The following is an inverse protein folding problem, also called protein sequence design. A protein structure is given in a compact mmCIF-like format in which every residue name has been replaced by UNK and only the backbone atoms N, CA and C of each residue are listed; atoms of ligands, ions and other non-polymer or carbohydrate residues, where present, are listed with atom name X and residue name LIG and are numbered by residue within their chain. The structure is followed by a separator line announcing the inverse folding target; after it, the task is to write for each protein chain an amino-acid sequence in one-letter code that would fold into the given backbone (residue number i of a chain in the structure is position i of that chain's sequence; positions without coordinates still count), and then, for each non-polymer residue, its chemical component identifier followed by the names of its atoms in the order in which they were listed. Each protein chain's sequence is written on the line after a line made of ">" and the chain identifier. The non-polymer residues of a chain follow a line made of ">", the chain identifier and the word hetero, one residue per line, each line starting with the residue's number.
data_IF_502127564762
#
_entry.id   IF_502127564762
#
_cell.length_a   1.000
_cell.length_b   1.000
_cell.length_c   1.000
_cell.angle_alpha   90.00
_cell.angle_beta   90.00
_cell.angle_gamma   90.00
#
_symmetry.space_group_name_H-M   'P 1'
#
loop_
_entity.id
_entity.type
_entity.pdbx_description
1 polymer ?
#
# COMPACT_ATOMS: atom_id res chain seq x y z
N UNK A 1 -3.85 -36.83 20.86
CA UNK A 1 -4.33 -35.79 20.61
C UNK A 1 -3.30 -35.00 19.14
N UNK A 2 -4.53 -35.03 17.97
CA UNK A 2 -4.00 -34.78 17.28
C UNK A 2 -3.47 -33.58 16.96
N UNK A 3 -2.45 -33.12 16.71
CA UNK A 3 -1.82 -31.43 16.27
C UNK A 3 -2.48 -31.43 14.61
N UNK A 4 -3.38 -30.21 14.83
CA UNK A 4 -3.54 -29.79 13.61
C UNK A 4 -3.02 -28.75 12.88
N UNK A 5 -1.68 -29.48 11.88
CA UNK A 5 -0.81 -29.24 10.77
C UNK A 5 -1.79 -27.78 10.46
N UNK A 6 -1.04 -26.89 10.62
CA UNK A 6 -1.38 -25.05 10.18
C UNK A 6 -0.15 -25.58 9.24
N UNK A 7 -0.71 -25.85 7.67
CA UNK A 7 -0.32 -25.43 6.72
C UNK A 7 0.04 -24.11 6.39
N UNK A 8 1.08 -23.29 6.65
CA UNK A 8 1.87 -22.43 6.37
C UNK A 8 1.66 -22.18 4.66
N UNK A 9 0.75 -21.53 4.06
CA UNK A 9 0.84 -21.23 2.97
C UNK A 9 2.18 -20.61 2.56
N UNK A 10 2.78 -21.34 1.65
CA UNK A 10 4.68 -20.92 1.65
C UNK A 10 4.45 -19.38 0.25
N UNK A 11 5.53 -19.10 0.44
CA UNK A 11 5.37 -17.87 -0.45
C UNK A 11 6.28 -18.53 -1.48
N UNK A 12 5.68 -18.50 -2.87
CA UNK A 12 6.60 -18.96 -3.41
C UNK A 12 7.84 -17.97 -4.58
N UNK A 13 6.86 -16.51 -4.69
CA UNK A 13 8.11 -15.39 -5.40
C UNK A 13 7.51 -14.00 -4.75
N UNK A 14 8.77 -13.86 -4.75
CA UNK A 14 8.63 -11.89 -3.91
C UNK A 14 8.98 -10.98 -4.77
N UNK A 15 8.83 -9.68 -5.10
CA UNK A 15 9.09 -8.42 -6.10
C UNK A 15 8.82 -7.43 -5.39
N UNK A 16 9.74 -6.58 -5.30
CA UNK A 16 9.26 -4.95 -4.53
C UNK A 16 10.07 -4.05 -5.65
N UNK A 17 8.81 -2.99 -5.89
CA UNK A 17 9.29 -1.90 -7.12
C UNK A 17 8.51 -0.81 -6.02
N UNK A 18 9.19 0.50 -6.78
CA UNK A 18 8.42 1.53 -6.64
C UNK A 18 7.60 2.33 -7.63
N UNK A 19 6.54 3.20 -7.28
CA UNK A 19 5.48 3.81 -8.09
C UNK A 19 5.11 4.82 -7.67
N UNK A 20 5.02 6.15 -8.36
CA UNK A 20 4.21 7.74 -8.43
C UNK A 20 3.04 7.37 -8.20
N UNK A 21 2.15 7.03 -7.18
CA UNK A 21 0.67 7.43 -7.21
C UNK A 21 0.42 8.89 -6.41
N UNK A 22 -0.29 9.13 -7.45
CA UNK A 22 -0.91 10.85 -6.41
C UNK A 22 0.13 11.86 -6.48
N UNK A 23 1.42 11.80 -7.44
CA UNK A 23 2.73 12.36 -6.60
C UNK A 23 3.24 12.61 -5.72
N UNK A 24 3.21 10.82 -4.92
CA UNK A 24 4.06 10.33 -3.81
C UNK A 24 4.34 9.30 -4.15
N UNK A 25 6.09 8.91 -3.67
CA UNK A 25 6.63 7.54 -3.99
C UNK A 25 6.17 6.36 -3.14
N UNK A 26 5.48 5.74 -3.58
CA UNK A 26 4.91 4.61 -2.84
C UNK A 26 5.87 3.17 -3.45
N UNK A 27 6.13 2.66 -2.04
CA UNK A 27 6.92 1.38 -2.27
C UNK A 27 5.58 -0.03 -2.57
N UNK A 28 5.65 -0.60 -3.04
CA UNK A 28 4.99 -1.87 -3.38
C UNK A 28 5.47 -3.14 -3.37
N UNK A 29 5.11 -3.46 -2.48
CA UNK A 29 6.06 -5.11 -2.11
C UNK A 29 4.47 -6.24 -2.06
N UNK A 30 4.67 -6.88 -3.27
CA UNK A 30 4.48 -8.62 -3.62
C UNK A 30 4.71 -9.51 -3.20
N UNK A 31 3.78 -10.25 -3.13
CA UNK A 31 4.12 -11.39 -2.40
C UNK A 31 3.34 -12.42 -2.68
N UNK A 32 3.69 -13.59 -4.06
CA UNK A 32 2.99 -14.32 -4.25
C UNK A 32 2.93 -15.83 -3.21
N UNK A 33 1.91 -16.21 -3.25
CA UNK A 33 1.48 -17.86 -2.36
C UNK A 33 1.11 -18.64 -3.54
N UNK A 34 1.29 -19.78 -2.96
CA UNK A 34 0.05 -21.34 -3.66
C UNK A 34 -1.44 -20.86 -3.97
N UNK A 35 -1.53 -19.94 -3.35
CA UNK A 35 -2.96 -19.88 -3.03
C UNK A 35 -3.77 -18.41 -3.02
N UNK A 36 -3.32 -17.49 -3.24
CA UNK A 36 -3.22 -16.17 -3.52
C UNK A 36 -2.06 -15.53 -3.65
N UNK A 37 -2.41 -13.97 -3.86
CA UNK A 37 -1.44 -13.11 -3.55
C UNK A 37 -1.83 -11.88 -3.18
N UNK A 38 -0.31 -11.32 -2.01
CA UNK A 38 -1.03 -10.00 -1.29
C UNK A 38 0.41 -9.34 -1.67
N UNK A 39 -0.31 -8.01 -1.90
CA UNK A 39 0.24 -6.85 -1.88
C UNK A 39 -0.10 -5.79 -0.66
N UNK A 40 1.35 -5.21 -0.42
CA UNK A 40 1.22 -4.32 0.34
C UNK A 40 1.83 -3.20 -0.26
N UNK A 41 1.39 -2.18 -0.40
CA UNK A 41 1.78 -0.39 -0.77
C UNK A 41 1.75 0.14 0.90
N UNK A 42 3.25 0.78 0.17
CA UNK A 42 3.86 1.50 1.82
C UNK A 42 4.38 3.42 1.03
N UNK A 43 3.76 3.89 2.51
CA UNK A 43 4.19 5.74 2.09
C UNK A 43 4.85 5.36 3.48
N UNK A 44 6.03 5.90 3.07
CA UNK A 44 7.06 6.40 4.42
C UNK A 44 6.90 7.93 4.54
N UNK A 45 6.60 8.23 5.79
CA UNK A 45 6.50 9.22 6.22
C UNK A 45 8.06 9.80 6.57
N UNK A 46 8.66 11.27 6.60
CA UNK A 46 10.04 12.00 6.59
C UNK A 46 10.46 11.37 7.74
N UNK A 47 9.90 10.80 8.89
CA UNK A 47 10.21 10.76 10.59
C UNK A 47 10.46 8.98 10.54
N UNK A 48 10.68 8.43 9.13
CA UNK A 48 10.37 6.65 9.18
C UNK A 48 9.31 6.22 9.47
N UNK A 49 8.28 6.84 10.15
CA UNK A 49 7.03 6.12 10.13
C UNK A 49 6.40 5.19 9.08
N UNK A 50 5.98 4.09 8.57
CA UNK A 50 5.40 3.80 7.38
C UNK A 50 3.58 3.73 7.53
N UNK A 51 3.31 3.83 7.08
CA UNK A 51 1.53 3.45 6.48
C UNK A 51 1.25 3.06 5.63
N UNK A 52 0.88 1.44 5.71
CA UNK A 52 0.65 0.92 4.60
C UNK A 52 -0.39 0.66 4.19
N UNK A 53 -1.22 0.35 2.94
CA UNK A 53 -2.10 -0.45 2.56
C UNK A 53 -2.21 -1.72 2.22
N UNK A 54 -3.02 -2.65 2.29
CA UNK A 54 -2.94 -3.75 2.45
C UNK A 54 -4.18 -4.42 1.03
N UNK A 55 -3.84 -5.53 -0.06
CA UNK A 55 -4.09 -6.17 -1.30
C UNK A 55 -4.42 -7.53 -1.18
N UNK A 56 -5.22 -8.36 -1.34
CA UNK A 56 -5.18 -9.84 -0.77
C UNK A 56 -6.15 -10.21 -1.79
N UNK A 57 -5.46 -10.90 -3.08
CA UNK A 57 -6.63 -12.22 -4.07
C UNK A 57 -6.21 -13.45 -4.27
N UNK A 58 -7.22 -14.21 -4.59
CA UNK A 58 -7.07 -15.84 -4.38
C UNK A 58 -6.72 -15.87 -6.43
N UNK A 59 -5.59 -16.51 -6.45
CA UNK A 59 -5.25 -17.19 -7.98
C UNK A 59 -5.80 -17.96 -8.36
N UNK A 60 -6.76 -18.79 -7.54
CA UNK A 60 -7.40 -19.94 -7.99
C UNK A 60 -8.43 -19.18 -9.02
N UNK A 61 -9.27 -18.05 -9.27
CA UNK A 61 -10.05 -17.31 -9.49
C UNK A 61 -9.65 -16.66 -11.03
N UNK A 62 -8.31 -15.92 -11.05
CA UNK A 62 -8.10 -15.22 -11.97
C UNK A 62 -6.61 -15.54 -12.79
N UNK A 63 -5.75 -16.63 -11.85
CA UNK A 63 -4.63 -16.48 -12.19
C UNK A 63 -3.69 -15.29 -11.88
N UNK A 64 -2.56 -15.89 -11.58
CA UNK A 64 -1.20 -15.08 -10.66
C UNK A 64 -1.37 -13.59 -11.49
N UNK A 65 -1.06 -13.41 -12.31
CA UNK A 65 -1.01 -12.07 -13.50
C UNK A 65 -2.00 -11.43 -13.02
N UNK A 66 -3.38 -11.51 -13.46
CA UNK A 66 -4.52 -10.95 -12.75
C UNK A 66 -4.62 -10.19 -11.27
N UNK A 67 -4.34 -11.86 -10.22
CA UNK A 67 -4.68 -11.81 -9.12
C UNK A 67 -3.75 -10.58 -8.56
N UNK A 68 -2.33 -10.21 -9.33
CA UNK A 68 -1.43 -9.67 -8.79
C UNK A 68 -2.30 -8.24 -8.88
N UNK A 69 -2.58 -8.02 -10.38
CA UNK A 69 -2.98 -6.42 -11.00
C UNK A 69 -4.21 -6.29 -10.02
N UNK A 70 -4.84 -6.92 -9.68
CA UNK A 70 -5.89 -6.84 -8.75
C UNK A 70 -5.77 -6.51 -7.30
N UNK A 71 -4.73 -7.20 -6.70
CA UNK A 71 -4.13 -7.09 -5.36
C UNK A 71 -3.58 -5.26 -5.46
N UNK A 72 -2.78 -5.40 -6.46
CA UNK A 72 -2.36 -3.97 -6.06
C UNK A 72 -3.27 -2.75 -6.19
N UNK A 73 -4.29 -2.72 -7.32
CA UNK A 73 -5.15 -2.22 -7.15
C UNK A 73 -5.86 -1.57 -5.75
N UNK A 74 -6.07 -3.19 -5.01
CA UNK A 74 -6.98 -3.00 -3.61
C UNK A 74 -5.88 -2.56 -2.52
N UNK A 75 -4.79 -3.01 -2.29
CA UNK A 75 -3.61 -2.27 -2.07
C UNK A 75 -3.54 -0.30 -1.56
N UNK A 76 -3.35 -0.02 -3.00
CA UNK A 76 -3.65 1.16 -3.25
C UNK A 76 -5.05 1.97 -3.01
N UNK A 77 -6.04 1.23 -3.00
CA UNK A 77 -7.48 1.51 -2.23
C UNK A 77 -7.13 1.97 -0.95
N UNK A 78 -6.73 0.74 -0.35
CA UNK A 78 -6.57 0.72 0.78
C UNK A 78 -5.59 1.75 1.27
N UNK A 79 -4.43 1.59 1.03
CA UNK A 79 -3.98 3.07 1.25
C UNK A 79 -3.83 4.35 1.20
N UNK A 80 -5.17 4.63 0.62
CA UNK A 80 -5.90 5.88 0.12
C UNK A 80 -6.65 6.15 1.47
N UNK A 81 -7.41 4.64 1.99
CA UNK A 81 -8.23 5.24 2.77
C UNK A 81 -7.74 5.48 4.16
N UNK A 82 -6.67 4.54 4.69
CA UNK A 82 -5.63 4.83 5.37
C UNK A 82 -5.32 6.12 5.82
N UNK A 83 -4.72 7.28 4.38
CA UNK A 83 -4.45 8.37 4.68
C UNK A 83 -5.27 9.46 4.85
N UNK A 84 -6.68 9.06 4.45
CA UNK A 84 -7.94 9.88 4.41
C UNK A 84 -8.04 10.09 6.22
N UNK A 85 -8.54 8.85 6.50
CA UNK A 85 -8.61 8.23 7.90
C UNK A 85 -8.00 9.17 9.11
N UNK A 86 -6.44 9.29 8.53
CA UNK A 86 -5.37 9.19 9.61
C UNK A 86 -4.92 11.74 9.02
N UNK A 87 -6.44 11.63 7.80
CA UNK A 87 -6.47 13.26 7.39
C UNK A 87 -5.18 13.52 6.75
N UNK A 88 -4.06 12.95 6.59
CA UNK A 88 -3.24 13.20 6.16
C UNK A 88 -3.51 13.74 4.36
N UNK A 89 -3.01 15.32 4.18
CA UNK A 89 -3.15 15.65 3.14
C UNK A 89 -1.95 15.93 2.26
N UNK A 90 -1.61 15.39 1.30
CA UNK A 90 -0.55 15.35 0.03
C UNK A 90 -0.46 16.78 -0.90
N UNK A 91 0.23 17.42 -0.52
CA UNK A 91 0.38 18.24 -1.69
C UNK A 91 1.57 18.56 -2.26
N UNK A 92 1.63 18.50 -3.63
CA UNK A 92 2.69 18.91 -4.47
C UNK A 92 2.64 19.99 -4.78
N UNK A 93 4.20 20.60 -5.49
CA UNK A 93 4.40 22.02 -5.99
C UNK A 93 5.47 22.00 -6.58
N UNK A 94 5.85 23.10 -7.22
CA UNK A 94 7.44 22.93 -7.76
C UNK A 94 8.08 24.16 -7.42
N UNK A 95 9.34 24.01 -7.14
CA UNK A 95 10.19 25.60 -6.31
C UNK A 95 10.18 26.27 -8.06
N UNK A 96 9.59 27.94 -7.24
CA UNK A 96 9.24 28.76 -8.52
C UNK A 96 11.16 28.76 -9.05
N UNK A 97 11.98 28.41 -8.55
CA UNK A 97 13.73 29.01 -9.37
C UNK A 97 13.85 28.42 -9.76
N UNK A 98 13.92 26.60 -9.20
CA UNK A 98 14.58 25.12 -9.79
C UNK A 98 13.73 24.19 -10.73
N UNK A 99 12.31 24.38 -10.33
CA UNK A 99 11.15 23.54 -11.10
C UNK A 99 11.67 22.67 -10.45
N UNK A 100 12.28 22.37 -9.19
CA UNK A 100 12.35 20.83 -8.44
C UNK A 100 10.91 20.60 -7.81
N UNK A 101 10.07 19.39 -8.36
CA UNK A 101 9.16 19.51 -7.42
C UNK A 101 9.56 18.90 -5.81
N UNK A 102 8.20 19.67 -5.14
CA UNK A 102 7.96 19.91 -3.35
C UNK A 102 6.74 19.08 -3.60
N UNK A 103 6.95 18.02 -2.11
CA UNK A 103 5.72 17.54 -0.98
C UNK A 103 5.86 18.65 0.02
N UNK A 104 4.37 18.70 -0.09
CA UNK A 104 4.31 19.39 1.31
C UNK A 104 3.13 18.02 2.15
N UNK A 105 3.65 17.65 3.20
CA UNK A 105 2.51 17.02 4.34
C UNK A 105 2.00 17.92 5.43
N UNK A 106 0.55 17.55 5.55
CA UNK A 106 -0.34 17.91 6.07
C UNK A 106 -1.53 17.33 7.10
N UNK A 107 -0.48 16.62 8.19
CA UNK A 107 -1.75 15.82 9.26
C UNK A 107 -3.00 17.76 9.59
N UNK A 108 -3.99 17.11 8.97
CA UNK A 108 -4.87 17.72 9.21
C UNK A 108 -6.01 17.83 10.62
N UNK A 109 -6.28 18.59 11.42
CA UNK A 109 -7.11 18.21 12.51
C UNK A 109 -8.31 16.76 12.26
N UNK A 110 -7.54 16.27 13.20
CA UNK A 110 -8.25 14.71 13.34
C UNK A 110 -9.87 15.16 13.48
N UNK A 111 -10.71 14.28 11.98
CA UNK A 111 -12.40 14.95 12.82
C UNK A 111 -13.15 14.73 13.60
N UNK A 112 -13.10 15.04 14.85
CA UNK A 112 -13.23 15.23 16.00
C UNK A 112 -14.43 14.13 15.67
N UNK A 113 -13.95 12.72 16.65
CA UNK A 113 -15.49 11.86 17.44
C UNK A 113 -16.43 12.87 17.59
N UNK A 114 -17.62 13.56 17.18
CA UNK A 114 -18.51 13.65 17.90
C UNK A 114 -18.85 12.74 18.55
N UNK A 115 -19.14 12.87 20.29
CA UNK A 115 -19.56 11.67 21.29
C UNK A 115 -21.25 11.82 20.98
#
# INVERSE_FOLDING_TARGET
>A
MSGKVVRVDSIVDVDIFWVNHKGVSIEILCMIFKTHTQVTANYFLPDEEEISGVGIERIGILGVKASLKKAQKLALEDLDRVLDEQSLKIWSSKRPNTNEPVMFEFFGPKKGRKK
#
